data_IF_600848464265
#
_entry.id   IF_600848464265
#
_cell.length_a   1.000
_cell.length_b   1.000
_cell.length_c   1.000
_cell.angle_alpha   90.00
_cell.angle_beta   90.00
_cell.angle_gamma   90.00
#
_symmetry.space_group_name_H-M   'P 1'
#
loop_
_entity.id
_entity.type
_entity.pdbx_description
1 polymer ?
#
# COMPACT_ATOMS: atom_id res chain seq x y z
N UNK A 1 9.35 -12.67 -7.11
CA UNK A 1 9.19 -11.16 -6.94
C UNK A 1 8.11 -10.82 -5.99
N UNK A 2 8.84 -10.11 -4.82
CA UNK A 2 8.03 -9.85 -3.66
C UNK A 2 7.77 -7.45 -3.78
N UNK A 3 6.86 -7.76 -3.88
CA UNK A 3 6.11 -5.78 -4.00
C UNK A 3 4.83 -5.75 -2.71
N UNK A 4 5.56 -4.60 -2.35
CA UNK A 4 4.77 -4.34 -0.91
C UNK A 4 3.64 -3.14 -1.76
N UNK A 5 2.48 -3.37 -1.11
CA UNK A 5 1.58 -2.41 -1.95
C UNK A 5 0.59 -1.13 -0.94
N UNK A 6 0.87 -0.17 -1.38
CA UNK A 6 -0.03 0.88 -0.77
C UNK A 6 -0.95 1.65 -1.15
N UNK A 7 -1.76 1.81 0.09
CA UNK A 7 -2.77 2.58 -0.54
C UNK A 7 -3.06 3.46 -1.66
N UNK A 8 -2.32 4.28 -1.85
CA UNK A 8 -2.27 5.33 -3.28
C UNK A 8 -2.16 3.82 -4.30
N UNK A 9 -1.60 2.83 -4.40
CA UNK A 9 -1.98 2.51 -5.47
C UNK A 9 -2.87 1.57 -5.40
N UNK A 10 -3.62 1.03 -4.29
CA UNK A 10 -5.11 -0.32 -4.61
C UNK A 10 -6.10 1.16 -4.80
N UNK A 11 -6.22 2.26 -4.30
CA UNK A 11 -6.99 3.47 -4.86
C UNK A 11 -6.86 3.56 -6.01
N UNK A 12 -5.85 3.89 -6.54
CA UNK A 12 -5.99 4.44 -8.34
C UNK A 12 -6.16 2.80 -9.46
N UNK A 13 -6.11 1.95 -8.64
CA UNK A 13 -6.48 0.29 -9.91
C UNK A 13 -8.11 0.55 -9.76
N UNK A 14 -8.85 1.26 -8.65
CA UNK A 14 -10.03 0.97 -8.31
C UNK A 14 -10.43 2.12 -9.05
N UNK A 15 -10.38 3.70 -9.11
CA UNK A 15 -10.48 4.59 -9.64
C UNK A 15 -10.23 4.60 -10.89
N UNK A 16 -11.19 5.20 -11.75
CA UNK A 16 -11.11 5.27 -13.16
C UNK A 16 -11.00 6.78 -13.43
N UNK A 17 -10.91 7.92 -12.04
CA UNK A 17 -10.73 9.20 -12.16
C UNK A 17 -9.13 9.52 -11.91
N UNK A 18 -9.03 8.78 -11.14
CA UNK A 18 -7.75 8.83 -10.75
C UNK A 18 -6.28 8.85 -11.74
N UNK A 19 -5.98 9.99 -11.46
CA UNK A 19 -4.82 10.71 -12.46
C UNK A 19 -3.75 9.40 -12.93
N UNK A 20 -3.05 8.62 -12.48
CA UNK A 20 -2.64 7.49 -12.38
C UNK A 20 -3.73 5.96 -12.71
N UNK A 21 -4.54 6.53 -12.77
CA UNK A 21 -5.37 4.84 -12.79
C UNK A 21 -5.03 3.78 -13.94
N UNK A 22 -4.49 4.49 -15.27
CA UNK A 22 -4.08 3.76 -16.26
C UNK A 22 -2.57 2.96 -16.09
N UNK A 23 -1.27 3.79 -15.65
CA UNK A 23 -0.62 3.07 -15.48
C UNK A 23 -0.41 1.99 -13.73
N UNK A 24 -1.34 2.43 -12.94
CA UNK A 24 -1.89 1.41 -11.89
C UNK A 24 -2.31 0.21 -12.84
N UNK A 25 -3.26 0.26 -13.50
CA UNK A 25 -3.93 -1.42 -13.54
C UNK A 25 -3.05 -1.92 -14.69
N UNK A 26 -2.24 -1.24 -15.20
CA UNK A 26 -1.12 -2.08 -16.17
C UNK A 26 -0.34 -2.82 -15.42
N UNK A 27 0.68 -1.86 -14.35
CA UNK A 27 1.38 -2.80 -13.13
C UNK A 27 0.70 -3.64 -12.48
N UNK A 28 -0.61 -3.73 -11.81
CA UNK A 28 -1.20 -4.14 -11.74
C UNK A 28 -1.40 -5.52 -12.05
N UNK A 29 -1.90 -5.42 -13.54
CA UNK A 29 -1.70 -6.47 -14.46
C UNK A 29 -1.17 -7.55 -14.55
N UNK A 30 0.70 -7.02 -14.68
CA UNK A 30 1.53 -7.14 -15.16
C UNK A 30 2.12 -8.16 -14.09
N UNK A 31 1.98 -7.25 -12.82
CA UNK A 31 2.27 -8.10 -11.33
C UNK A 31 1.85 -9.67 -11.39
N UNK A 32 0.17 -9.35 -11.37
CA UNK A 32 -0.64 -10.29 -11.67
C UNK A 32 -0.37 -11.62 -12.71
N UNK A 33 0.36 -11.28 -13.87
CA UNK A 33 0.52 -12.15 -14.70
C UNK A 33 2.24 -13.15 -14.39
N UNK A 34 2.86 -12.04 -13.96
CA UNK A 34 4.34 -12.85 -13.39
C UNK A 34 4.18 -13.62 -11.76
N UNK A 35 3.15 -13.20 -11.24
CA UNK A 35 2.83 -14.29 -10.00
C UNK A 35 3.19 -13.75 -9.12
N UNK A 36 3.55 -12.58 -8.82
CA UNK A 36 4.65 -11.28 -7.90
C UNK A 36 3.73 -12.02 -6.84
N UNK A 37 4.45 -11.59 -5.46
CA UNK A 37 4.01 -11.62 -4.10
C UNK A 37 3.66 -10.78 -3.75
N UNK A 38 2.23 -10.15 -3.61
CA UNK A 38 1.87 -9.07 -3.14
C UNK A 38 1.35 -8.82 -1.74
N UNK A 39 2.06 -7.90 -1.19
CA UNK A 39 2.15 -7.84 0.42
C UNK A 39 1.53 -6.55 0.97
N UNK A 40 0.67 -6.81 1.74
CA UNK A 40 0.62 -5.27 2.83
C UNK A 40 -0.28 -5.33 3.82
N UNK A 41 0.12 -4.56 4.58
CA UNK A 41 -0.36 -4.68 6.20
C UNK A 41 -2.16 -4.18 5.49
N UNK A 42 -2.33 -4.87 7.29
CA UNK A 42 -3.89 -4.87 8.00
C UNK A 42 -4.75 -3.26 7.94
N UNK A 43 -3.25 -2.01 8.66
CA UNK A 43 -3.27 -1.05 8.51
C UNK A 43 -3.46 0.06 7.28
N UNK A 44 -2.86 -0.63 5.78
CA UNK A 44 -3.22 -0.25 4.40
C UNK A 44 -4.29 -0.64 4.21
N UNK A 45 -4.94 -2.09 4.18
CA UNK A 45 -6.16 -2.38 4.78
C UNK A 45 -7.21 -1.29 4.82
N UNK A 46 -7.18 -1.27 6.12
CA UNK A 46 -7.99 0.00 6.97
C UNK A 46 -8.42 1.12 6.29
N UNK A 47 -7.24 1.63 5.79
CA UNK A 47 -6.84 3.22 5.12
C UNK A 47 -7.59 2.93 3.22
N UNK A 48 -7.35 1.98 3.25
CA UNK A 48 -7.88 1.40 1.92
C UNK A 48 -9.26 1.38 1.75
N UNK A 49 -10.12 0.89 2.78
CA UNK A 49 -11.41 0.17 3.11
C UNK A 49 -12.01 1.82 3.25
N UNK A 50 -11.39 2.71 4.20
CA UNK A 50 -12.33 3.66 4.48
C UNK A 50 -12.27 4.90 3.53
N UNK A 51 -11.38 5.00 2.76
CA UNK A 51 -10.75 5.99 1.43
C UNK A 51 -11.97 5.68 0.86
N UNK A 52 -11.89 4.24 0.20
CA UNK A 52 -12.90 3.83 -0.79
C UNK A 52 -13.98 4.03 -0.48
N UNK A 53 -14.71 3.54 0.71
CA UNK A 53 -15.77 4.06 0.84
C UNK A 53 -16.63 5.10 0.96
N UNK A 54 -15.54 6.15 1.66
CA UNK A 54 -15.60 7.69 1.61
C UNK A 54 -16.13 7.53 0.15
N UNK A 55 -14.99 7.76 -0.72
CA UNK A 55 -15.09 8.52 -1.83
C UNK A 55 -15.80 7.76 -2.85
N UNK A 56 -15.71 6.42 -2.90
CA UNK A 56 -16.81 5.63 -4.02
C UNK A 56 -17.70 4.88 -3.66
N UNK A 57 -18.29 4.71 -2.15
CA UNK A 57 -19.20 3.85 -1.78
C UNK A 57 -18.84 2.56 -1.36
N UNK A 58 -20.08 1.53 -1.22
CA UNK A 58 -19.89 0.63 -0.53
C UNK A 58 -19.50 -0.37 -1.78
N UNK A 59 -20.37 -0.51 -2.86
CA UNK A 59 -19.49 -1.33 -3.86
C UNK A 59 -17.56 -1.23 -4.12
N UNK A 60 -17.35 -0.19 -4.31
CA UNK A 60 -15.88 -0.30 -3.93
C UNK A 60 -15.44 -0.98 -3.05
N UNK A 61 -15.82 -0.97 -1.97
CA UNK A 61 -15.84 -1.97 -0.94
C UNK A 61 -15.60 -3.35 -0.83
N UNK A 62 -16.71 -3.91 -1.31
CA UNK A 62 -17.50 -4.81 -1.90
C UNK A 62 -16.22 -5.47 -2.55
N UNK A 63 -15.39 -4.67 -4.00
CA UNK A 63 -14.66 -4.80 -4.80
C UNK A 63 -13.39 -5.50 -4.35
N UNK A 64 -12.68 -4.61 -3.54
CA UNK A 64 -11.68 -5.00 -2.11
C UNK A 64 -12.09 -6.14 -2.11
N UNK A 65 -12.75 -5.97 -1.09
CA UNK A 65 -12.56 -7.89 -0.33
C UNK A 65 -13.15 -8.87 -1.25
N UNK A 66 -13.67 -8.60 -2.25
CA UNK A 66 -14.00 -9.64 -3.15
C UNK A 66 -12.61 -9.47 -4.23
N UNK A 67 -12.28 -9.07 -4.55
CA UNK A 67 -11.54 -9.22 -6.36
C UNK A 67 -9.60 -8.54 -5.75
N UNK A 68 -9.44 -8.26 -4.84
CA UNK A 68 -8.25 -7.55 -4.29
C UNK A 68 -7.70 -8.20 -3.19
N UNK A 69 -8.23 -8.29 -2.45
CA UNK A 69 -7.68 -8.72 -1.16
C UNK A 69 -7.12 -10.51 -1.41
N UNK A 70 -8.20 -11.30 -1.95
CA UNK A 70 -7.69 -12.70 -2.36
C UNK A 70 -6.56 -12.70 -3.01
N UNK A 71 -6.26 -11.78 -3.68
CA UNK A 71 -4.96 -11.99 -4.01
C UNK A 71 -3.09 -10.78 -3.24
N UNK A 72 -3.75 -10.78 -2.30
CA UNK A 72 -2.64 -9.77 -1.41
C UNK A 72 -2.51 -11.11 -0.20
N UNK A 73 -1.15 -11.13 0.23
CA UNK A 73 -0.41 -11.35 1.66
C UNK A 73 -0.86 -10.51 2.18
N UNK A 74 -1.72 -10.45 3.27
CA UNK A 74 -1.94 -9.45 4.44
C UNK A 74 -0.79 -9.86 5.52
N UNK A 75 0.35 -8.83 5.46
CA UNK A 75 1.26 -8.82 7.18
C UNK A 75 0.24 -8.42 8.18
N UNK A 76 -0.31 -8.78 9.06
CA UNK A 76 -0.59 -8.42 10.00
C UNK A 76 0.20 -7.51 11.07
N UNK A 77 0.07 -6.56 12.00
CA UNK A 77 0.82 -5.48 12.21
C UNK A 77 0.44 -5.81 13.65
N UNK A 78 2.57 -6.16 13.96
CA UNK A 78 2.19 -7.04 15.77
C UNK A 78 2.80 -5.92 16.29
N UNK A 79 2.80 -5.41 17.69
CA UNK A 79 2.79 -4.69 18.54
C UNK A 79 3.77 -4.00 18.70
N UNK A 80 5.23 -4.73 18.33
CA UNK A 80 5.96 -3.70 18.06
C UNK A 80 6.64 -3.03 17.28
N UNK A 81 5.93 -3.86 15.57
CA UNK A 81 5.53 -2.84 14.40
C UNK A 81 5.04 -1.79 14.73
N UNK A 82 3.56 -1.76 14.95
CA UNK A 82 2.86 -0.64 15.85
C UNK A 82 4.19 0.48 16.59
N UNK A 83 4.32 0.17 17.59
CA UNK A 83 5.23 1.20 18.10
C UNK A 83 6.38 1.87 17.54
N UNK A 84 7.06 0.83 16.77
CA UNK A 84 8.07 1.09 15.77
C UNK A 84 7.70 2.11 14.79
N UNK A 85 6.55 2.41 14.18
CA UNK A 85 5.94 2.91 13.19
C UNK A 85 5.43 4.02 13.57
N UNK A 86 5.45 4.46 15.36
CA UNK A 86 5.19 5.54 15.89
C UNK A 86 6.16 6.18 16.01
N UNK A 87 7.53 5.23 16.44
CA UNK A 87 9.09 6.11 16.60
C UNK A 87 9.12 7.01 15.68
N UNK A 88 9.39 6.02 14.79
CA UNK A 88 9.80 6.09 13.36
C UNK A 88 8.79 7.67 12.98
N UNK A 89 7.29 8.06 13.21
CA UNK A 89 6.78 8.96 12.45
C UNK A 89 6.91 10.44 13.83
N UNK A 90 7.31 9.83 14.60
CA UNK A 90 7.80 11.19 15.70
C UNK A 90 8.69 11.75 15.53
N UNK A 91 9.69 10.26 14.93
CA UNK A 91 11.43 11.21 14.65
C UNK A 91 11.32 12.12 13.36
N UNK A 92 10.61 11.64 12.18
CA UNK A 92 10.57 11.74 10.83
C UNK A 92 10.25 13.35 11.02
N UNK A 93 9.16 13.60 11.62
CA UNK A 93 7.82 14.85 12.55
C UNK A 93 7.60 15.23 10.82
N UNK A 94 7.27 15.01 10.04
CA UNK A 94 6.71 15.17 8.92
C UNK A 94 4.50 15.19 8.65
N UNK A 95 3.82 16.11 8.50
CA UNK A 95 2.62 16.20 8.81
C UNK A 95 2.16 15.81 7.91
N UNK A 96 2.55 15.02 6.48
CA UNK A 96 1.92 14.68 5.46
C UNK A 96 2.25 13.27 5.62
N UNK A 97 3.62 12.61 6.28
CA UNK A 97 3.57 11.62 6.57
C UNK A 97 2.52 10.58 7.55
N UNK A 98 1.76 9.34 7.42
CA UNK A 98 0.80 8.86 8.03
C UNK A 98 1.99 7.98 9.20
N UNK A 99 1.12 7.25 10.03
CA UNK A 99 1.23 6.03 11.11
C UNK A 99 1.03 4.51 9.82
N UNK A 100 0.34 4.99 8.87
CA UNK A 100 0.16 3.27 7.66
C UNK A 100 1.33 3.54 7.29
N UNK A 101 2.33 4.84 6.59
CA UNK A 101 3.40 4.73 6.20
C UNK A 101 4.21 4.37 6.32
N UNK A 102 4.69 4.41 7.92
CA UNK A 102 5.98 4.45 8.84
C UNK A 102 5.73 2.78 9.17
N UNK A 103 4.89 2.61 9.22
CA UNK A 103 4.31 1.06 9.89
C UNK A 103 4.77 0.05 8.70
N UNK A 104 4.09 0.75 7.33
CA UNK A 104 4.70 0.20 5.67
C UNK A 104 6.46 -0.23 5.47
N UNK A 105 6.90 1.29 6.36
CA UNK A 105 8.73 1.03 6.03
C UNK A 105 8.96 0.21 7.35
N UNK A 106 8.79 0.05 8.63
CA UNK A 106 9.11 -0.79 8.95
C UNK A 106 8.61 -2.32 8.63
N UNK A 107 7.50 -2.78 8.57
CA UNK A 107 7.30 -4.01 7.84
C UNK A 107 8.10 -4.53 6.15
N UNK A 108 8.56 -3.34 5.80
CA UNK A 108 9.36 -3.44 4.01
C UNK A 108 10.67 -3.75 4.27
N UNK A 109 11.27 -2.89 5.81
CA UNK A 109 12.28 -3.26 6.16
C UNK A 109 12.96 -4.78 7.03
N UNK A 110 11.64 -5.32 7.74
CA UNK A 110 11.75 -6.80 8.22
C UNK A 110 11.57 -7.01 7.45
N UNK A 111 11.09 -7.68 6.74
CA UNK A 111 10.92 -8.62 5.46
C UNK A 111 11.68 -8.34 4.81
N UNK A 112 12.78 -7.65 4.58
CA UNK A 112 13.70 -7.20 3.46
C UNK A 112 13.24 -6.82 1.48
N UNK A 113 12.15 -6.48 1.94
CA UNK A 113 11.52 -6.10 0.97
C UNK A 113 11.72 -4.50 0.63
N UNK A 114 12.14 -4.26 -0.92
CA UNK A 114 12.67 -3.22 -2.06
C UNK A 114 11.80 -2.52 -2.38
N UNK A 115 11.08 -3.23 -3.18
CA UNK A 115 10.01 -2.51 -3.78
C UNK A 115 8.72 -2.10 -3.52
N UNK A 116 8.30 -1.01 -3.52
CA UNK A 116 6.48 -1.05 -3.03
C UNK A 116 6.16 -0.26 -4.56
N UNK A 117 4.68 -0.61 -4.82
CA UNK A 117 4.00 -0.10 -5.67
C UNK A 117 3.02 1.06 -5.05
N UNK A 118 3.71 2.06 -5.49
CA UNK A 118 2.81 3.42 -4.64
C UNK A 118 3.04 4.48 -5.79
N UNK A 119 2.21 5.51 -5.76
CA UNK A 119 2.11 6.52 -5.99
C UNK A 119 3.06 8.20 -5.11
N UNK A 120 3.21 7.51 -3.90
CA UNK A 120 3.56 8.36 -2.77
C UNK A 120 4.99 8.37 -2.96
N UNK A 121 5.29 9.88 -2.90
CA UNK A 121 6.85 10.18 -2.66
C UNK A 121 7.72 9.42 -1.63
N UNK A 122 6.73 9.17 -0.17
CA UNK A 122 7.46 8.84 0.90
C UNK A 122 8.20 7.90 0.81
N UNK A 123 7.91 6.92 -0.08
CA UNK A 123 8.50 5.37 -0.47
C UNK A 123 9.86 5.91 -0.52
N UNK A 124 10.31 6.57 -1.94
CA UNK A 124 11.59 6.87 -2.40
C UNK A 124 12.34 7.72 -0.98
N UNK A 125 11.78 8.61 -0.44
CA UNK A 125 12.44 9.31 0.32
C UNK A 125 12.60 8.28 1.11
N UNK A 126 12.50 6.97 1.20
CA UNK A 126 12.81 6.09 2.55
C UNK A 126 13.77 5.52 2.16
N UNK A 127 14.14 5.20 0.82
CA UNK A 127 15.39 4.24 0.35
C UNK A 127 14.97 3.05 -0.14
N UNK A 128 13.16 3.18 -0.18
CA UNK A 128 12.46 2.55 -1.39
C UNK A 128 12.32 2.17 -2.79
N UNK A 129 12.60 1.33 -3.87
CA UNK A 129 12.15 1.76 -5.05
C UNK A 129 10.22 1.64 -5.87
N UNK A 130 10.27 2.57 -5.82
CA UNK A 130 8.66 2.73 -6.36
C UNK A 130 8.57 2.34 -7.68
N UNK A 131 7.52 1.16 -7.61
CA UNK A 131 6.86 1.23 -9.14
C UNK A 131 5.43 1.54 -9.13
N UNK A 132 5.05 1.68 -10.59
CA UNK A 132 5.54 2.08 -11.76
C UNK A 132 7.45 2.90 -12.24
N UNK A 133 8.22 2.51 -12.05
CA UNK A 133 9.11 3.79 -12.32
C UNK A 133 8.86 4.49 -13.51
#
# INVERSE_FOLDING_TARGET
MRVYIDTSALLAILNPHDRVHLPARELWQALLDKEAMLICSNYVLVETLALAQRRMGLEAVQTIVRDIVPVLQVEWVEVDEHWAGVQLLLSLGRRRMSLVDCVSFVQMRRLGIQEAFAFDEHFEAQGFTCLPQ
#
